data_IF_136400552084
#
_entry.id   IF_136400552084
#
_cell.length_a   1.000
_cell.length_b   1.000
_cell.length_c   1.000
_cell.angle_alpha   90.00
_cell.angle_beta   90.00
_cell.angle_gamma   90.00
#
_symmetry.space_group_name_H-M   'P 1'
#
loop_
_entity.id
_entity.type
_entity.pdbx_description
1 polymer ?
#
# COMPACT_ATOMS: atom_id res chain seq x y z
N UNK A 1 2.48 14.52 -9.55
CA UNK A 1 1.37 13.95 -9.44
C UNK A 1 0.65 13.44 -10.27
N UNK A 2 0.23 12.48 -9.82
CA UNK A 2 -0.68 11.20 -10.22
C UNK A 2 -2.12 10.77 -9.86
N UNK A 3 -2.99 11.76 -11.02
CA UNK A 3 -4.33 12.02 -10.61
C UNK A 3 -4.99 10.14 -10.63
N UNK A 4 -4.49 9.51 -11.46
CA UNK A 4 -4.97 7.49 -11.71
C UNK A 4 -4.29 7.35 -12.39
N UNK A 5 -4.39 5.48 -11.78
CA UNK A 5 -3.87 4.53 -12.31
C UNK A 5 -4.81 3.87 -13.32
N UNK A 6 -4.23 3.67 -14.27
CA UNK A 6 -5.10 2.37 -15.62
C UNK A 6 -4.65 1.16 -15.72
N UNK A 7 -4.95 0.08 -15.27
CA UNK A 7 -4.56 -1.23 -15.42
C UNK A 7 -5.73 -1.25 -17.14
N UNK A 8 -4.61 -2.11 -17.98
CA UNK A 8 -5.46 -1.92 -19.48
C UNK A 8 -4.83 -3.91 -19.75
N UNK A 9 -6.02 -5.01 -19.66
CA UNK A 9 -5.68 -6.61 -19.62
C UNK A 9 -4.23 -6.52 -19.42
N UNK A 10 -4.21 -6.03 -17.74
CA UNK A 10 -3.09 -6.64 -16.83
C UNK A 10 -3.24 -8.07 -16.26
N UNK A 11 -2.08 -8.92 -16.62
CA UNK A 11 -1.88 -10.01 -16.30
C UNK A 11 -0.63 -10.81 -15.69
N UNK A 12 -0.36 -11.63 -14.43
CA UNK A 12 0.65 -12.27 -14.09
C UNK A 12 1.34 -12.69 -15.28
N UNK A 13 2.63 -12.87 -15.91
CA UNK A 13 3.65 -13.90 -16.76
C UNK A 13 3.27 -15.04 -16.76
N UNK A 14 3.08 -15.55 -14.88
CA UNK A 14 3.35 -17.07 -14.67
C UNK A 14 1.69 -17.17 -15.04
N UNK A 15 1.06 -16.91 -15.14
CA UNK A 15 -0.78 -17.44 -15.26
C UNK A 15 -1.12 -16.86 -16.57
N UNK A 16 0.54 -16.50 -17.57
CA UNK A 16 -0.26 -16.49 -18.99
C UNK A 16 -0.32 -18.00 -20.05
N UNK A 17 -1.43 -18.81 -20.51
CA UNK A 17 -1.41 -19.51 -21.18
C UNK A 17 -1.89 -20.73 -20.20
N UNK A 18 -2.07 -20.51 -18.61
CA UNK A 18 -2.83 -21.27 -17.73
C UNK A 18 -4.27 -21.01 -17.84
N UNK A 19 -5.38 -21.82 -17.71
CA UNK A 19 -6.63 -21.72 -17.71
C UNK A 19 -7.02 -20.80 -16.82
N UNK A 20 -7.96 -19.51 -16.80
CA UNK A 20 -8.02 -18.92 -15.71
C UNK A 20 -8.74 -19.55 -14.71
N UNK A 21 -7.97 -19.94 -13.61
CA UNK A 21 -8.64 -20.60 -12.36
C UNK A 21 -9.65 -19.49 -12.03
N UNK A 22 -10.88 -19.69 -12.22
CA UNK A 22 -12.00 -19.69 -11.21
C UNK A 22 -12.69 -18.21 -11.93
N UNK A 23 -13.62 -17.19 -10.71
CA UNK A 23 -14.05 -16.20 -10.91
C UNK A 23 -13.82 -15.08 -11.80
N UNK A 24 -14.05 -14.39 -12.91
CA UNK A 24 -13.73 -13.21 -13.82
C UNK A 24 -13.22 -12.57 -12.90
N UNK A 25 -11.87 -11.81 -13.00
CA UNK A 25 -11.33 -11.03 -12.01
C UNK A 25 -11.72 -9.56 -12.45
N UNK A 26 -11.94 -8.07 -11.82
CA UNK A 26 -12.27 -7.23 -12.04
C UNK A 26 -11.00 -6.34 -12.08
N UNK A 27 -9.53 -6.97 -11.85
CA UNK A 27 -8.65 -6.13 -11.67
C UNK A 27 -7.35 -6.59 -13.18
N UNK A 28 -7.53 -8.43 -12.89
CA UNK A 28 -6.61 -9.09 -14.32
C UNK A 28 -7.88 -8.98 -15.01
N UNK A 29 -6.80 -9.34 -16.38
CA UNK A 29 -7.53 -9.27 -17.74
C UNK A 29 -9.05 -8.47 -18.09
N UNK A 30 -8.51 -7.30 -17.60
CA UNK A 30 -10.02 -6.31 -17.54
C UNK A 30 -8.93 -4.91 -17.13
N UNK A 31 -10.14 -4.15 -17.96
CA UNK A 31 -9.93 -2.70 -18.01
C UNK A 31 -10.32 -1.91 -16.90
N UNK A 32 -9.49 -1.23 -15.39
CA UNK A 32 -9.49 -0.85 -14.34
C UNK A 32 -9.01 0.42 -14.01
N UNK A 33 -9.61 1.31 -13.24
CA UNK A 33 -9.23 2.87 -13.00
C UNK A 33 -9.49 2.79 -11.81
N UNK A 34 -8.46 3.45 -11.17
CA UNK A 34 -8.52 3.89 -9.64
C UNK A 34 -7.78 5.63 -9.45
N UNK A 35 -8.31 6.21 -9.04
CA UNK A 35 -8.87 7.38 -8.94
C UNK A 35 -8.07 7.91 -7.50
N UNK A 36 -7.38 9.24 -7.87
CA UNK A 36 -7.11 10.19 -6.26
C UNK A 36 -8.20 10.43 -6.07
N UNK A 37 -8.61 10.45 -4.43
CA UNK A 37 -9.36 10.86 -3.49
C UNK A 37 -10.59 9.81 -3.51
N UNK A 38 -10.52 8.43 -4.50
CA UNK A 38 -11.71 7.80 -3.73
C UNK A 38 -11.21 6.43 -3.07
N UNK A 39 -11.58 5.57 -2.76
CA UNK A 39 -11.15 4.42 -1.67
C UNK A 39 -11.66 3.40 -2.20
N UNK A 40 -10.63 2.27 -2.29
CA UNK A 40 -10.64 0.91 -3.45
C UNK A 40 -10.41 -0.29 -2.15
N UNK A 41 -11.32 -1.20 -2.34
CA UNK A 41 -11.46 -2.92 -1.63
C UNK A 41 -10.94 -3.53 -2.74
N UNK A 42 -9.53 -4.03 -2.90
CA UNK A 42 -9.30 -4.93 -3.83
C UNK A 42 -9.28 -6.81 -3.06
N UNK A 43 -10.48 -7.45 -3.34
CA UNK A 43 -10.50 -9.03 -2.64
C UNK A 43 -10.02 -10.03 -3.15
N UNK A 44 -9.64 -10.49 -2.67
CA UNK A 44 -9.00 -12.04 -3.49
C UNK A 44 -9.03 -13.32 -2.72
N UNK A 45 -8.90 -14.34 -2.70
CA UNK A 45 -8.32 -15.51 -1.91
C UNK A 45 -6.61 -15.33 -1.84
N UNK A 46 -6.16 -16.26 -1.14
CA UNK A 46 -4.37 -16.45 -0.95
C UNK A 46 -4.14 -16.48 -2.44
N UNK A 47 -3.05 -16.11 -2.42
CA UNK A 47 -2.21 -16.80 -3.83
C UNK A 47 -3.13 -16.20 -5.48
N UNK A 48 -3.82 -15.48 -5.12
CA UNK A 48 -4.21 -15.11 -5.96
C UNK A 48 -3.73 -13.91 -6.91
N UNK A 49 -2.47 -13.27 -6.25
CA UNK A 49 -1.84 -12.08 -7.27
C UNK A 49 -1.72 -10.93 -6.19
N UNK A 50 -2.31 -10.82 -5.22
CA UNK A 50 -2.74 -9.45 -4.57
C UNK A 50 -1.11 -8.81 -3.81
N UNK A 51 -0.04 -8.97 -3.57
CA UNK A 51 1.29 -8.90 -3.58
C UNK A 51 2.01 -8.71 -4.79
N UNK A 52 1.87 -9.31 -5.73
CA UNK A 52 2.27 -8.88 -7.43
C UNK A 52 1.67 -7.26 -7.61
N UNK A 53 -0.06 -7.34 -7.56
CA UNK A 53 -0.62 -6.21 -7.87
C UNK A 53 0.34 -5.06 -7.54
N UNK A 54 0.12 -5.02 -5.91
CA UNK A 54 0.92 -3.94 -5.27
C UNK A 54 2.16 -3.77 -5.56
N UNK A 55 2.98 -4.38 -5.56
CA UNK A 55 4.77 -4.61 -6.46
C UNK A 55 4.71 -4.10 -7.61
N UNK A 56 3.57 -4.26 -8.70
CA UNK A 56 3.40 -4.03 -9.97
C UNK A 56 3.29 -2.51 -10.16
N UNK A 57 2.06 -2.27 -9.16
CA UNK A 57 1.98 -0.58 -9.29
C UNK A 57 3.04 -0.03 -8.49
N UNK A 58 3.92 -0.09 -7.60
CA UNK A 58 5.32 0.43 -6.98
C UNK A 58 6.55 0.01 -8.09
N UNK A 59 6.29 -0.40 -9.66
CA UNK A 59 7.55 -0.57 -10.08
C UNK A 59 8.81 -1.80 -9.75
N UNK A 60 8.10 -2.19 -8.82
CA UNK A 60 9.17 -3.26 -7.99
C UNK A 60 9.05 -5.01 -8.68
N UNK A 61 7.94 -5.10 -9.45
CA UNK A 61 7.84 -5.96 -10.77
C UNK A 61 7.05 -5.51 -11.86
N UNK A 62 8.15 -6.21 -12.82
CA UNK A 62 8.00 -6.26 -14.25
C UNK A 62 7.25 -7.57 -15.22
N UNK A 63 6.76 -8.44 -14.76
CA UNK A 63 6.86 -9.57 -15.02
C UNK A 63 4.98 -9.56 -15.27
N UNK A 64 4.62 -9.01 -16.05
CA UNK A 64 2.82 -8.65 -16.21
C UNK A 64 2.65 -8.76 -17.83
N UNK A 65 1.78 -8.87 -18.41
CA UNK A 65 0.88 -8.56 -19.68
C UNK A 65 -0.09 -7.10 -19.29
N UNK A 66 0.04 -6.64 -20.63
CA UNK A 66 -1.03 -5.75 -20.76
C UNK A 66 -0.06 -4.21 -19.96
N UNK A 67 -1.23 -2.86 -19.74
CA UNK A 67 -0.19 -1.58 -19.48
C UNK A 67 -0.86 -1.54 -18.00
N UNK A 68 -0.06 -1.04 -17.58
CA UNK A 68 -0.09 0.08 -15.94
C UNK A 68 -0.26 1.46 -16.98
N UNK A 69 -0.84 2.62 -16.40
CA UNK A 69 -0.70 3.69 -16.79
C UNK A 69 -1.05 4.19 -15.98
N UNK A 70 -0.21 5.65 -15.43
CA UNK A 70 0.16 6.56 -14.21
C UNK A 70 -0.42 7.75 -14.76
N UNK A 71 -1.16 8.86 -14.84
CA UNK A 71 -1.52 9.25 -15.84
C UNK A 71 -1.65 9.87 -16.95
N UNK A 72 -0.91 10.16 -17.55
CA UNK A 72 -0.69 10.42 -19.12
C UNK A 72 0.65 9.37 -19.82
N UNK A 73 1.20 8.01 -18.34
CA UNK A 73 2.10 7.97 -18.71
C UNK A 73 2.04 6.30 -18.60
N UNK A 74 2.33 5.78 -20.27
CA UNK A 74 1.30 4.23 -20.12
C UNK A 74 2.94 3.36 -19.76
N UNK A 75 3.06 2.54 -19.61
CA UNK A 75 4.55 1.02 -19.13
C UNK A 75 3.83 -0.18 -19.35
N UNK A 76 4.00 -0.60 -20.99
CA UNK A 76 4.24 -2.27 -20.88
C UNK A 76 4.93 -3.06 -19.90
N UNK A 77 5.36 -4.47 -19.85
CA UNK A 77 5.99 -5.37 -19.61
C UNK A 77 7.35 -5.50 -20.07
N UNK A 78 8.28 -5.31 -18.82
CA UNK A 78 10.00 -4.49 -19.17
C UNK A 78 10.30 -3.23 -19.85
N UNK A 79 8.76 -2.29 -20.26
CA UNK A 79 9.59 -1.26 -20.39
C UNK A 79 9.35 -0.14 -19.06
N UNK A 80 10.44 -0.15 -17.81
CA UNK A 80 10.82 0.30 -17.27
C UNK A 80 11.48 1.15 -17.04
N UNK A 81 11.00 2.74 -16.72
CA UNK A 81 12.23 3.69 -16.26
C UNK A 81 12.49 3.72 -15.24
N UNK A 82 13.58 3.05 -14.30
CA UNK A 82 14.11 3.03 -13.03
C UNK A 82 13.80 4.44 -12.33
N UNK A 83 13.90 5.46 -12.91
CA UNK A 83 13.93 6.86 -12.68
C UNK A 83 12.51 7.51 -12.25
N UNK A 84 11.80 7.02 -13.13
CA UNK A 84 9.94 7.50 -13.00
C UNK A 84 9.72 6.46 -11.59
N UNK A 85 10.25 5.20 -11.59
CA UNK A 85 9.33 4.05 -10.38
C UNK A 85 10.01 4.61 -9.00
N UNK A 86 12.06 5.51 -8.85
CA UNK A 86 12.23 5.66 -7.75
C UNK A 86 11.55 7.09 -7.71
N UNK A 87 11.19 7.78 -8.39
CA UNK A 87 9.90 9.70 -7.97
C UNK A 87 8.85 8.75 -7.88
N UNK A 88 7.76 7.79 -8.20
CA UNK A 88 6.60 7.42 -7.54
C UNK A 88 7.31 6.86 -6.52
N UNK A 89 7.87 5.89 -6.24
CA UNK A 89 7.75 5.15 -4.97
C UNK A 89 8.46 6.66 -3.88
N UNK A 90 8.58 7.39 -4.17
CA UNK A 90 8.70 8.96 -3.29
C UNK A 90 8.14 9.76 -2.88
N UNK A 91 7.44 9.68 -3.85
CA UNK A 91 6.16 11.49 -4.06
C UNK A 91 4.91 10.82 -3.94
N UNK A 92 4.62 9.78 -4.61
CA UNK A 92 3.15 9.47 -5.55
C UNK A 92 2.50 8.50 -5.03
N UNK A 93 3.18 7.36 -5.06
CA UNK A 93 2.87 5.87 -3.73
C UNK A 93 3.51 5.49 -2.78
N UNK A 94 2.98 5.70 -1.70
CA UNK A 94 3.08 5.24 -0.52
C UNK A 94 2.86 3.51 -0.25
N UNK A 95 3.26 2.49 0.25
CA UNK A 95 3.39 1.41 0.46
C UNK A 95 3.41 0.42 1.47
N UNK A 96 2.50 -0.44 1.93
CA UNK A 96 2.66 -1.27 3.12
C UNK A 96 2.69 -2.44 2.48
N UNK A 97 3.51 -3.41 2.70
CA UNK A 97 3.63 -4.61 1.99
C UNK A 97 3.46 -6.00 3.37
N UNK A 98 2.72 -6.70 3.05
CA UNK A 98 2.14 -7.58 3.81
C UNK A 98 3.60 -8.08 4.71
N UNK A 99 4.60 -8.46 4.13
CA UNK A 99 5.57 -8.53 5.34
C UNK A 99 6.61 -7.19 6.00
N UNK A 100 5.86 -6.24 5.49
CA UNK A 100 6.21 -5.02 6.21
C UNK A 100 7.08 -4.12 6.13
N UNK A 101 8.38 -5.19 5.42
CA UNK A 101 9.49 -4.87 4.68
C UNK A 101 10.12 -3.59 5.80
N UNK A 102 10.00 -3.85 7.11
CA UNK A 102 10.55 -3.20 7.85
C UNK A 102 12.28 -3.83 8.47
N UNK A 103 13.25 -2.71 9.02
CA UNK A 103 14.40 -2.60 9.07
C UNK A 103 14.38 -3.12 10.32
N UNK A 104 15.19 -4.41 10.91
CA UNK A 104 14.84 -5.46 12.21
C UNK A 104 15.62 -4.57 13.15
N UNK A 105 17.43 -3.69 12.53
CA UNK A 105 18.02 -3.36 13.69
C UNK A 105 17.43 -1.94 13.70
N UNK A 106 16.66 -1.18 13.17
CA UNK A 106 16.33 -0.15 13.64
C UNK A 106 14.96 0.09 14.51
N UNK A 107 15.13 1.33 15.38
CA UNK A 107 13.86 1.37 16.52
C UNK A 107 12.58 1.69 15.59
N UNK A 108 11.44 1.32 15.99
CA UNK A 108 9.88 1.75 15.63
C UNK A 108 9.63 3.04 15.13
N UNK A 109 10.63 4.52 15.52
CA UNK A 109 10.47 5.74 15.05
C UNK A 109 11.47 5.81 13.94
N UNK A 110 13.00 5.32 14.00
CA UNK A 110 13.62 4.92 12.89
C UNK A 110 13.34 4.73 11.73
N UNK A 111 12.72 3.40 11.93
CA UNK A 111 11.91 3.17 10.58
C UNK A 111 11.20 3.88 9.74
N UNK A 112 10.15 4.69 10.43
CA UNK A 112 9.53 5.74 9.82
C UNK A 112 9.80 6.75 9.50
N UNK A 113 11.18 7.24 9.94
CA UNK A 113 11.58 8.71 9.89
C UNK A 113 12.97 8.32 8.61
N UNK A 114 12.78 7.62 8.29
CA UNK A 114 13.37 6.62 7.12
C UNK A 114 12.69 7.51 6.04
N UNK A 115 11.04 7.76 5.99
CA UNK A 115 10.35 8.03 4.71
C UNK A 115 9.93 9.17 4.77
N UNK A 116 10.52 10.09 5.98
CA UNK A 116 10.14 11.32 6.73
C UNK A 116 10.97 11.89 6.20
N UNK A 117 12.48 12.09 6.63
CA UNK A 117 13.57 12.63 6.19
C UNK A 117 13.77 12.85 4.72
N UNK A 118 13.25 11.64 3.97
CA UNK A 118 13.50 11.97 2.48
C UNK A 118 12.85 12.73 2.27
N UNK A 119 11.77 13.59 2.63
CA UNK A 119 10.35 14.27 2.03
C UNK A 119 10.36 15.47 2.57
N UNK A 120 10.73 15.21 3.85
CA UNK A 120 10.16 16.73 5.05
C UNK A 120 8.73 16.29 5.29
N UNK A 121 8.20 15.39 5.08
CA UNK A 121 6.45 15.45 5.19
C UNK A 121 6.27 15.53 6.62
N UNK A 122 6.70 15.02 7.14
CA UNK A 122 6.59 15.18 9.02
C UNK A 122 7.64 15.02 9.52
N UNK A 123 7.48 15.78 10.39
CA UNK A 123 8.92 15.84 11.96
C UNK A 123 8.27 14.64 12.58
N UNK A 124 9.65 14.73 13.49
CA UNK A 124 9.95 13.32 14.36
C UNK A 124 8.58 13.30 15.75
N UNK A 125 8.46 14.31 16.21
CA UNK A 125 7.49 14.63 16.80
C UNK A 125 6.19 14.03 16.40
N UNK A 126 5.67 14.75 15.37
CA UNK A 126 4.20 13.95 14.91
C UNK A 126 4.35 12.51 14.29
N UNK A 127 5.13 12.21 13.83
CA UNK A 127 5.62 10.59 13.94
C UNK A 127 5.42 9.98 15.25
N UNK A 128 5.80 10.44 16.33
CA UNK A 128 5.73 9.84 17.64
C UNK A 128 4.34 9.65 18.25
N UNK A 129 3.80 10.99 18.22
CA UNK A 129 2.27 11.25 18.39
C UNK A 129 1.10 9.92 17.59
N UNK A 130 1.55 9.84 15.97
CA UNK A 130 1.00 9.01 15.29
C UNK A 130 0.96 7.69 15.87
N UNK A 131 2.79 6.80 15.82
CA UNK A 131 2.71 5.69 16.66
C UNK A 131 2.27 5.38 18.68
N UNK A 132 2.03 6.81 19.36
CA UNK A 132 1.51 6.81 20.75
C UNK A 132 -0.35 6.39 20.34
N UNK A 133 -0.63 7.22 19.20
CA UNK A 133 -1.73 6.65 18.84
C UNK A 133 -2.04 5.24 18.79
N UNK A 134 -1.16 5.09 17.77
CA UNK A 134 -1.41 3.10 17.92
C UNK A 134 -0.96 2.55 19.04
N UNK A 135 -0.97 2.73 20.27
CA UNK A 135 -0.71 2.31 21.72
C UNK A 135 0.85 1.73 21.30
N UNK A 136 2.10 2.54 20.68
CA UNK A 136 3.26 2.14 20.63
C UNK A 136 4.24 3.01 21.55
N UNK A 137 3.32 3.99 22.70
CA UNK A 137 4.49 4.78 22.82
C UNK A 137 5.67 4.38 24.08
N UNK A 138 5.51 3.43 24.42
CA UNK A 138 6.33 2.84 25.28
C UNK A 138 7.40 1.83 24.46
N UNK A 139 7.33 2.28 23.06
CA UNK A 139 7.63 0.72 22.05
C UNK A 139 8.82 1.75 21.27
N UNK A 140 8.40 3.03 20.99
CA UNK A 140 8.84 3.68 19.69
C UNK A 140 10.63 4.01 19.81
N UNK A 141 11.25 3.41 20.97
CA UNK A 141 12.64 3.50 20.80
C UNK A 141 12.98 2.02 20.94
N UNK A 142 12.33 0.89 21.17
CA UNK A 142 12.85 -0.37 20.31
C UNK A 142 13.12 -1.05 19.10
N UNK A 143 14.33 -1.42 18.87
CA UNK A 143 14.63 -2.17 17.47
C UNK A 143 13.06 -3.10 17.17
N UNK A 144 12.56 -3.02 15.69
CA UNK A 144 11.55 -3.55 15.35
C UNK A 144 11.85 -5.36 15.44
N UNK A 145 12.86 -5.58 15.35
CA UNK A 145 13.21 -7.31 15.53
C UNK A 145 12.69 -7.59 16.94
N UNK A 146 12.46 -6.58 17.85
CA UNK A 146 12.03 -6.73 19.27
C UNK A 146 10.70 -6.64 19.29
N UNK A 147 9.68 -6.37 18.65
CA UNK A 147 8.76 -6.00 18.56
C UNK A 147 7.73 -7.41 18.09
N UNK A 148 6.43 -7.58 18.93
CA UNK A 148 5.35 -8.28 17.97
C UNK A 148 4.96 -8.14 16.56
N UNK A 149 4.56 -9.14 16.20
CA UNK A 149 3.89 -9.06 14.29
C UNK A 149 2.90 -7.80 14.36
N UNK A 150 2.12 -7.63 15.45
CA UNK A 150 0.98 -6.62 15.65
C UNK A 150 1.38 -5.14 16.07
N UNK A 151 2.59 -4.97 16.40
CA UNK A 151 3.41 -3.94 16.28
C UNK A 151 4.31 -3.58 15.45
N UNK A 152 4.56 -4.31 14.96
CA UNK A 152 5.47 -4.19 13.42
C UNK A 152 4.65 -3.95 12.51
N UNK A 153 3.25 -4.32 12.54
CA UNK A 153 1.98 -3.44 11.88
C UNK A 153 1.83 -2.17 11.63
N UNK A 154 1.82 -2.00 13.01
CA UNK A 154 1.19 -0.82 13.38
C UNK A 154 2.67 0.50 12.49
N UNK A 155 3.68 -0.14 13.11
CA UNK A 155 5.30 0.40 12.30
C UNK A 155 4.95 1.05 11.16
N UNK A 156 4.60 -0.36 10.40
CA UNK A 156 4.64 -0.30 8.73
C UNK A 156 3.51 0.57 8.25
N UNK A 157 2.58 0.35 9.11
CA UNK A 157 1.25 1.43 8.14
C UNK A 157 2.00 2.78 8.94
N UNK A 158 2.08 3.27 9.96
CA UNK A 158 3.17 4.53 10.31
C UNK A 158 4.05 5.13 9.32
N UNK A 159 4.67 4.18 9.37
CA UNK A 159 5.92 4.41 7.78
C UNK A 159 5.27 4.68 6.37
N UNK A 160 3.83 4.05 6.01
CA UNK A 160 3.38 3.93 4.60
C UNK A 160 2.66 5.59 4.82
N UNK A 161 2.20 6.04 5.56
CA UNK A 161 1.34 7.01 5.98
C UNK A 161 2.53 8.44 6.39
N UNK A 162 3.93 8.01 6.29
CA UNK A 162 4.56 8.72 6.93
C UNK A 162 5.63 9.72 5.36
N UNK A 163 4.62 9.64 4.23
CA UNK A 163 5.64 10.50 3.17
C UNK A 163 4.19 10.85 2.31
N UNK A 164 4.62 12.36 1.19
CA UNK A 164 3.27 12.77 0.62
C UNK A 164 3.36 11.42 -0.13
N UNK A 165 1.89 11.23 -0.81
CA UNK A 165 1.53 10.50 -2.09
C UNK A 165 0.45 10.89 -1.96
N UNK A 166 0.14 10.55 -3.88
CA UNK A 166 -0.82 10.99 -4.30
C UNK A 166 -2.27 9.23 -4.50
N UNK A 167 -1.85 7.97 -3.81
CA UNK A 167 -1.74 7.15 -3.28
C UNK A 167 -1.27 6.26 -2.07
N UNK A 168 -2.23 5.92 -1.21
CA UNK A 168 -1.71 4.37 -1.12
C UNK A 168 -2.03 3.46 -0.83
N UNK A 169 -0.97 2.27 -1.04
CA UNK A 169 -1.23 1.29 -1.25
C UNK A 169 -1.09 0.25 0.22
N UNK A 170 -2.32 -0.48 0.77
CA UNK A 170 -1.89 -1.36 1.91
C UNK A 170 -2.45 -2.84 1.64
N UNK A 171 -1.24 -3.44 1.73
CA UNK A 171 -1.62 -5.28 1.17
C UNK A 171 -1.87 -5.90 2.53
N UNK A 172 -2.96 -6.19 3.12
CA UNK A 172 -3.63 -7.09 3.82
C UNK A 172 -3.48 -6.18 5.74
N UNK A 173 -3.73 -4.83 6.13
CA UNK A 173 -3.09 -4.54 6.84
C UNK A 173 -3.60 -4.49 8.43
N UNK A 174 -4.40 -5.48 8.19
CA UNK A 174 -5.04 -6.04 9.54
C UNK A 174 -4.86 -7.20 10.09
N UNK A 175 -3.87 -8.08 9.40
CA UNK A 175 -4.24 -9.37 9.96
C UNK A 175 -3.36 -9.86 11.03
N UNK A 176 -3.13 -8.83 11.80
CA UNK A 176 -2.39 -9.11 13.18
C UNK A 176 -2.36 -8.52 14.08
N UNK A 177 -4.17 -7.49 14.03
CA UNK A 177 -4.57 -6.60 15.29
C UNK A 177 -5.43 -6.93 15.63
N UNK A 178 -5.82 -6.65 16.86
CA UNK A 178 -7.11 -6.38 17.49
C UNK A 178 -8.12 -5.93 17.07
N UNK A 179 -9.77 -5.19 17.38
CA UNK A 179 -10.51 -4.28 16.78
C UNK A 179 -10.13 -2.89 16.81
N UNK A 180 -9.20 -2.93 18.14
CA UNK A 180 -9.54 -1.67 18.40
C UNK A 180 -8.34 -0.70 17.63
N UNK A 181 -7.21 -1.22 17.51
CA UNK A 181 -6.13 -0.84 16.43
C UNK A 181 -6.41 -0.88 15.05
N UNK A 182 -7.39 -1.71 14.68
CA UNK A 182 -7.59 -1.43 13.08
C UNK A 182 -9.02 -0.41 13.06
N UNK A 183 -9.71 0.18 14.10
CA UNK A 183 -10.39 1.10 13.85
C UNK A 183 -9.58 2.37 13.78
N UNK A 184 -8.26 2.32 14.64
CA UNK A 184 -7.50 3.58 14.80
C UNK A 184 -6.75 3.76 13.87
N UNK A 185 -6.30 2.62 13.10
CA UNK A 185 -5.72 2.54 11.70
C UNK A 185 -6.47 3.58 10.42
N UNK A 186 -7.97 2.92 10.62
CA UNK A 186 -8.82 3.40 9.92
C UNK A 186 -9.01 4.66 9.53
N UNK A 187 -9.46 5.36 11.16
CA UNK A 187 -9.70 7.01 11.85
C UNK A 187 -8.44 7.44 10.58
N UNK A 188 -7.19 6.90 11.15
CA UNK A 188 -5.72 7.95 10.69
C UNK A 188 -5.68 7.83 9.11
N UNK A 189 -6.35 6.88 8.79
CA UNK A 189 -6.45 6.45 7.52
C UNK A 189 -7.13 7.78 6.74
N UNK A 190 -8.66 8.02 7.23
CA UNK A 190 -9.87 8.60 6.68
C UNK A 190 -9.27 10.28 6.96
N UNK A 191 -8.13 10.56 8.27
CA UNK A 191 -7.78 11.69 8.45
C UNK A 191 -6.64 12.11 7.33
N UNK A 192 -5.88 10.98 6.70
CA UNK A 192 -4.77 11.49 6.14
C UNK A 192 -5.44 11.25 4.55
N UNK A 193 -6.41 10.59 4.30
CA UNK A 193 -7.13 10.90 2.90
C UNK A 193 -8.01 12.40 2.77
N UNK A 194 -8.88 12.59 3.65
CA UNK A 194 -9.20 13.85 3.80
C UNK A 194 -8.52 15.26 3.49
N UNK A 195 -7.07 14.88 3.83
CA UNK A 195 -6.06 16.58 4.18
C UNK A 195 -5.58 16.38 3.01
N UNK A 196 -5.40 15.11 2.27
CA UNK A 196 -4.23 14.92 1.12
C UNK A 196 -4.82 14.86 -0.29
N UNK A 197 -6.29 14.16 0.24
CA UNK A 197 -7.44 14.04 -1.74
C UNK A 197 -6.66 12.96 -1.38
N UNK A 198 -5.90 11.94 -1.36
CA UNK A 198 -5.21 10.53 -1.47
C UNK A 198 -6.05 9.86 -1.77
N UNK A 199 -5.77 8.77 -2.94
CA UNK A 199 -6.76 7.33 -3.47
C UNK A 199 -5.80 6.36 -2.21
N UNK A 200 -6.53 5.50 -2.08
CA UNK A 200 -6.82 4.84 -1.00
C UNK A 200 -7.04 3.36 -1.45
N UNK A 201 -6.13 2.46 -1.57
CA UNK A 201 -6.03 0.92 -2.14
C UNK A 201 -5.39 -0.07 -1.16
N UNK A 202 -6.94 -0.88 -0.88
CA UNK A 202 -6.60 -1.63 -0.03
C UNK A 202 -6.73 -3.47 -0.12
N UNK A 203 -5.71 -4.08 -0.48
CA UNK A 203 -6.08 -5.37 -0.81
C UNK A 203 -5.67 -6.34 0.63
N UNK A 204 -7.93 -7.17 0.62
CA UNK A 204 -7.94 -8.20 1.23
C UNK A 204 -8.29 -10.05 1.23
N UNK A 205 -7.97 -10.80 2.42
CA UNK A 205 -8.34 -12.09 2.01
C UNK A 205 -9.56 -12.65 2.94
N UNK A 206 -10.03 -11.24 2.96
CA UNK A 206 -11.87 -11.39 3.62
C UNK A 206 -11.78 -10.61 5.09
N UNK A 207 -10.40 -10.42 5.90
CA UNK A 207 -10.42 -9.05 6.70
C UNK A 207 -10.56 -8.11 6.28
N UNK A 208 -11.91 -7.27 6.62
CA UNK A 208 -11.54 -5.73 6.03
C UNK A 208 -11.31 -4.92 6.89
N UNK A 209 -10.05 -4.22 6.71
CA UNK A 209 -10.13 -2.74 7.53
C UNK A 209 -11.60 -1.81 7.79
N UNK A 210 -11.59 -1.65 8.94
CA UNK A 210 -12.97 -0.74 9.27
C UNK A 210 -13.13 0.40 8.28
N UNK A 211 -13.05 0.55 7.01
CA UNK A 211 -13.09 1.81 6.66
C UNK A 211 -14.27 1.18 5.49
N UNK A 212 -14.93 2.91 4.93
CA UNK A 212 -15.71 3.17 3.99
C UNK A 212 -15.08 2.82 2.65
N UNK A 213 -15.50 2.32 1.62
CA UNK A 213 -14.81 2.12 0.36
C UNK A 213 -15.93 2.31 -0.65
N UNK A 214 -15.41 2.81 -1.46
CA UNK A 214 -16.29 3.67 -2.60
C UNK A 214 -16.40 2.63 -3.69
N UNK A 215 -15.30 1.55 -3.61
CA UNK A 215 -15.48 0.89 -5.16
C UNK A 215 -14.60 -0.47 -4.13
N UNK A 216 -15.34 -2.16 -4.57
CA UNK A 216 -15.07 -3.01 -3.87
C UNK A 216 -14.54 -3.60 -5.36
N UNK A 217 -13.51 -4.37 -5.41
CA UNK A 217 -13.15 -5.35 -6.90
C UNK A 217 -12.73 -6.38 -6.04
N UNK A 218 -13.06 -7.28 -7.59
CA UNK A 218 -12.58 -9.15 -7.14
C UNK A 218 -11.57 -9.02 -8.08
N UNK A 219 -10.50 -9.98 -7.54
CA UNK A 219 -8.94 -10.28 -8.06
C UNK A 219 -9.15 -11.71 -8.51
#
# INVERSE_FOLDING_TARGET
MIDNIVLDNLNLKAFAGAPQCGAPSEVFCSKVEFRKGLSYLVEAGSGRGKSSFCAFLCGLRNDYTGTISFGTRTFESGAGEPSFFVSVRRESIAVMFQDYKLFPELTAVENVMLKSRLTGYYTEHEVRLMLERLGLAGHTERPCAKLSLGQQQRVAFVRALAQPCDFILLDEPISHLDEDNALEMAAMLRERQQKDNIGVIVTSIGYRLPYEYDVVLKL
#
